data_IF_974751768641
#
_entry.id   IF_974751768641
#
_cell.length_a   1.000
_cell.length_b   1.000
_cell.length_c   1.000
_cell.angle_alpha   90.00
_cell.angle_beta   90.00
_cell.angle_gamma   90.00
#
_symmetry.space_group_name_H-M   'P 1'
#
loop_
_entity.id
_entity.type
_entity.pdbx_description
1 polymer ?
#
# COMPACT_ATOMS: atom_id res chain seq x y z
N UNK A 1 -17.64 -0.91 16.23
CA UNK A 1 -16.49 -1.83 14.89
C UNK A 1 -15.61 -2.47 15.45
N UNK A 2 -15.45 -3.70 15.48
CA UNK A 2 -14.33 -4.10 15.70
C UNK A 2 -13.13 -4.17 14.69
N UNK A 3 -12.25 -4.29 15.26
CA UNK A 3 -10.97 -3.64 14.23
C UNK A 3 -10.16 -4.98 14.36
N UNK A 4 -9.92 -5.28 12.90
CA UNK A 4 -9.46 -6.52 12.76
C UNK A 4 -7.91 -6.80 13.05
N UNK A 5 -7.39 -7.40 13.77
CA UNK A 5 -5.65 -8.16 14.68
C UNK A 5 -4.76 -8.43 13.14
N UNK A 6 -5.54 -8.75 11.82
CA UNK A 6 -5.11 -9.58 11.24
C UNK A 6 -3.64 -8.05 10.56
N UNK A 7 -2.74 -8.92 9.57
CA UNK A 7 -1.82 -7.87 9.06
C UNK A 7 -2.21 -7.47 7.45
N UNK A 8 -2.72 -6.82 7.40
CA UNK A 8 -3.05 -7.08 5.91
C UNK A 8 -1.98 -6.37 4.74
N UNK A 9 -2.01 -6.92 3.58
CA UNK A 9 -0.91 -6.67 2.61
C UNK A 9 -1.68 -5.97 1.56
N UNK A 10 -1.57 -4.69 1.04
CA UNK A 10 -2.12 -4.06 -0.34
C UNK A 10 -1.03 -4.34 -1.43
N UNK A 11 -1.12 -4.74 -2.77
CA UNK A 11 -0.53 -4.69 -3.54
C UNK A 11 -1.26 -3.91 -4.36
N UNK A 12 -0.25 -2.92 -5.58
CA UNK A 12 -0.68 -2.14 -6.36
C UNK A 12 0.33 -2.61 -7.44
N UNK A 13 -0.12 -3.16 -8.81
CA UNK A 13 0.71 -3.87 -9.94
C UNK A 13 0.23 -3.42 -10.77
N UNK A 14 1.20 -3.15 -11.74
CA UNK A 14 0.90 -3.32 -13.09
C UNK A 14 1.65 -4.75 -13.91
N UNK A 15 3.24 -5.17 -13.16
CA UNK A 15 3.52 -6.03 -13.66
C UNK A 15 3.44 -7.68 -13.48
N UNK A 16 3.27 -7.47 -12.49
CA UNK A 16 3.10 -8.63 -11.82
C UNK A 16 4.35 -8.73 -10.74
N UNK A 17 5.33 -7.51 -10.21
CA UNK A 17 6.05 -7.39 -9.15
C UNK A 17 5.79 -7.40 -8.20
N UNK A 18 5.11 -5.95 -7.74
CA UNK A 18 4.32 -5.65 -6.34
C UNK A 18 3.68 -7.22 -5.81
N UNK A 19 2.80 -7.83 -6.64
CA UNK A 19 2.10 -8.83 -6.36
C UNK A 19 3.26 -10.24 -5.76
N UNK A 20 4.57 -10.43 -6.15
CA UNK A 20 5.17 -10.98 -5.80
C UNK A 20 6.18 -10.71 -4.91
N UNK A 21 6.47 -10.29 -4.28
CA UNK A 21 6.79 -9.09 -3.22
C UNK A 21 5.55 -9.30 -2.28
N UNK A 22 4.34 -8.96 -2.39
CA UNK A 22 3.15 -9.07 -1.40
C UNK A 22 3.16 -10.60 -1.16
N UNK A 23 2.97 -11.27 -1.66
CA UNK A 23 2.99 -12.61 -1.73
C UNK A 23 4.54 -13.27 -1.24
N UNK A 24 5.44 -13.20 -1.08
CA UNK A 24 6.44 -13.35 -0.39
C UNK A 24 6.54 -12.78 0.92
N UNK A 25 6.04 -11.62 1.01
CA UNK A 25 6.30 -10.67 2.62
C UNK A 25 5.15 -11.54 3.40
N UNK A 26 3.62 -12.06 2.69
CA UNK A 26 2.88 -12.72 3.45
C UNK A 26 3.46 -14.32 3.92
N UNK A 27 4.04 -14.85 2.90
CA UNK A 27 4.62 -16.38 3.32
C UNK A 27 5.09 -15.85 4.71
N UNK A 28 6.50 -15.01 4.54
CA UNK A 28 7.55 -14.83 5.66
C UNK A 28 6.49 -14.42 7.04
N UNK A 29 5.92 -13.58 6.97
CA UNK A 29 5.20 -13.37 8.30
C UNK A 29 3.74 -14.44 8.81
N UNK A 30 3.24 -15.47 7.82
CA UNK A 30 2.66 -16.35 8.13
C UNK A 30 3.58 -17.29 8.77
N UNK A 31 5.25 -17.43 8.56
CA UNK A 31 5.73 -18.40 9.17
C UNK A 31 6.14 -17.87 10.39
N UNK A 32 6.40 -16.39 10.52
CA UNK A 32 6.49 -16.19 11.96
C UNK A 32 5.48 -15.92 12.85
N UNK A 33 4.19 -16.09 12.63
CA UNK A 33 3.10 -16.89 13.65
C UNK A 33 2.33 -15.62 13.38
N UNK A 34 2.22 -14.66 12.35
CA UNK A 34 0.75 -13.56 11.82
C UNK A 34 -0.12 -14.22 11.29
N UNK A 35 -1.24 -13.63 11.63
CA UNK A 35 -2.29 -13.57 10.82
C UNK A 35 -2.39 -12.64 9.88
N UNK A 36 -2.53 -13.02 8.50
CA UNK A 36 -2.16 -11.90 7.08
C UNK A 36 -3.27 -12.11 5.99
N UNK A 37 -3.67 -11.09 5.56
CA UNK A 37 -4.13 -11.28 4.57
C UNK A 37 -3.65 -9.89 3.16
N UNK A 38 -3.85 -11.19 1.98
CA UNK A 38 -3.20 -10.27 1.03
C UNK A 38 -4.02 -10.11 -0.11
N UNK A 39 -4.29 -8.70 -0.09
CA UNK A 39 -5.21 -7.88 -1.04
C UNK A 39 -4.77 -7.77 -2.50
N UNK A 40 -5.44 -7.64 -3.40
CA UNK A 40 -5.25 -6.34 -4.74
C UNK A 40 -5.85 -4.94 -4.48
N UNK A 41 -5.02 -4.35 -4.33
CA UNK A 41 -6.36 -2.73 -4.48
C UNK A 41 -7.18 -2.59 -5.20
N UNK A 42 -7.09 -3.35 -6.51
CA UNK A 42 -8.36 -3.49 -7.14
C UNK A 42 -9.45 -4.62 -6.23
N UNK A 43 -9.35 -5.14 -5.52
CA UNK A 43 -10.31 -6.02 -4.95
C UNK A 43 -10.92 -5.34 -3.56
N UNK A 44 -10.29 -3.81 -3.34
CA UNK A 44 -10.64 -3.12 -2.03
C UNK A 44 -10.61 -1.71 -2.17
N UNK A 45 -11.32 -1.18 -1.45
CA UNK A 45 -11.48 0.61 -1.47
C UNK A 45 -10.71 0.99 -0.11
N UNK A 46 -10.41 2.35 -0.06
CA UNK A 46 -9.81 2.93 1.63
C UNK A 46 -10.52 2.60 2.35
N UNK A 47 -11.90 2.80 2.37
CA UNK A 47 -12.70 2.87 3.81
C UNK A 47 -12.29 1.52 4.45
N UNK A 48 -11.98 -0.21 3.89
CA UNK A 48 -11.27 -1.11 3.87
C UNK A 48 -10.35 -1.32 5.33
N UNK A 49 -9.84 -0.01 4.85
CA UNK A 49 -8.14 0.35 6.19
C UNK A 49 -8.56 0.74 7.38
N UNK A 50 -9.83 1.02 7.66
CA UNK A 50 -11.03 1.06 8.96
C UNK A 50 -11.03 0.09 9.50
N UNK A 51 -11.13 -0.60 9.07
CA UNK A 51 -11.03 -2.44 9.66
C UNK A 51 -10.12 -3.29 10.14
N UNK A 52 -8.55 -2.57 10.03
CA UNK A 52 -7.26 -2.99 10.30
C UNK A 52 -6.41 -2.12 10.85
N UNK A 53 -5.67 -2.52 11.96
CA UNK A 53 -5.36 -1.93 12.91
C UNK A 53 -3.28 -1.88 11.98
N UNK A 54 -2.85 -2.85 11.17
CA UNK A 54 -1.92 -2.79 10.49
C UNK A 54 -1.86 -2.66 9.37
N UNK A 55 -1.53 -1.98 8.37
CA UNK A 55 -1.37 -2.47 6.61
C UNK A 55 -0.11 -2.10 6.09
N UNK A 56 0.17 -2.99 5.24
CA UNK A 56 1.66 -2.91 4.56
C UNK A 56 1.00 -2.64 3.02
N UNK A 57 1.29 -1.65 2.61
CA UNK A 57 1.40 -1.10 1.20
C UNK A 57 2.58 -1.02 0.11
N UNK A 58 2.25 -2.26 -0.93
CA UNK A 58 3.64 -1.96 -1.50
C UNK A 58 3.16 -1.50 -3.48
N UNK A 59 3.45 -0.73 -3.62
CA UNK A 59 2.92 -0.27 -4.74
C UNK A 59 4.66 0.13 -5.89
N UNK A 60 3.71 -0.43 -6.84
CA UNK A 60 4.60 -0.11 -8.22
C UNK A 60 3.99 1.63 -8.99
N UNK A 61 5.37 2.07 -9.61
CA UNK A 61 5.31 3.41 -10.52
C UNK A 61 5.38 2.72 -11.77
N UNK A 62 3.52 3.64 -12.32
CA UNK A 62 4.07 3.81 -13.96
C UNK A 62 5.15 4.83 -14.22
N UNK A 63 5.41 4.50 -15.32
CA UNK A 63 6.49 5.73 -16.21
C UNK A 63 6.28 6.61 -15.87
N UNK A 64 5.00 7.43 -16.24
CA UNK A 64 4.70 8.86 -15.51
C UNK A 64 4.32 9.24 -14.40
N UNK A 65 4.29 8.46 -13.34
CA UNK A 65 4.05 8.22 -11.82
C UNK A 65 2.56 8.39 -11.42
N UNK A 66 1.88 7.68 -12.47
CA UNK A 66 0.71 7.08 -12.35
C UNK A 66 0.36 5.84 -11.01
N UNK A 67 -0.50 5.62 -10.68
CA UNK A 67 -0.79 4.14 -10.01
C UNK A 67 -1.17 3.19 -11.43
N UNK A 68 -0.80 1.94 -10.84
CA UNK A 68 -0.90 0.70 -11.91
C UNK A 68 -2.81 0.38 -12.15
N UNK A 69 -2.67 0.36 -13.17
CA UNK A 69 -4.42 0.51 -14.06
C UNK A 69 -4.99 0.14 -12.45
N UNK A 70 -4.75 -1.70 -12.46
CA UNK A 70 -5.74 -2.18 -10.91
C UNK A 70 -5.74 -1.49 -9.71
N UNK A 71 -5.04 -0.47 -9.48
CA UNK A 71 -5.59 0.59 -8.61
C UNK A 71 -5.80 2.09 -8.68
N UNK A 72 -6.03 2.27 -9.45
CA UNK A 72 -6.36 3.90 -10.19
C UNK A 72 -7.85 4.11 -9.14
N UNK A 73 -8.45 3.43 -8.89
CA UNK A 73 -9.93 3.35 -8.37
C UNK A 73 -9.39 3.84 -6.84
N UNK A 74 -8.94 2.84 -6.04
CA UNK A 74 -8.36 3.10 -4.72
C UNK A 74 -7.59 3.99 -4.78
N UNK A 75 -7.01 4.17 -5.39
CA UNK A 75 -5.59 5.61 -5.56
C UNK A 75 -6.53 6.96 -5.35
N UNK A 76 -7.39 6.98 -6.10
CA UNK A 76 -8.33 8.10 -6.54
C UNK A 76 -9.59 8.45 -5.32
N UNK A 77 -9.76 7.62 -5.08
CA UNK A 77 -10.73 7.10 -3.48
C UNK A 77 -10.42 7.52 -2.37
N UNK A 78 -9.11 7.35 -2.51
CA UNK A 78 -8.11 7.54 -1.21
C UNK A 78 -7.72 9.48 -1.07
N UNK A 79 -7.34 9.94 -2.11
CA UNK A 79 -7.19 11.14 -2.81
C UNK A 79 -8.17 12.05 -2.02
N UNK A 80 -9.09 11.27 -2.81
CA UNK A 80 -10.64 12.28 -2.87
C UNK A 80 -11.25 12.27 -1.70
N UNK A 81 -11.10 11.32 -0.88
CA UNK A 81 -12.16 11.12 0.91
C UNK A 81 -11.76 12.08 1.68
N UNK A 82 -11.02 13.12 1.96
CA UNK A 82 -10.40 13.33 3.09
C UNK A 82 -10.87 13.71 3.92
N UNK A 83 -12.34 13.22 4.42
CA UNK A 83 -12.85 12.88 5.27
C UNK A 83 -12.75 11.49 6.64
N UNK A 84 -11.97 11.02 5.47
CA UNK A 84 -11.24 9.41 5.66
C UNK A 84 -10.13 9.18 7.13
N UNK A 85 -11.03 8.73 8.29
CA UNK A 85 -10.22 8.91 9.72
C UNK A 85 -9.12 7.59 9.80
N UNK A 86 -8.01 7.09 9.46
CA UNK A 86 -6.94 6.35 9.67
C UNK A 86 -6.58 6.31 10.90
N UNK A 87 -6.83 7.49 12.10
CA UNK A 87 -5.99 7.53 13.09
C UNK A 87 -5.52 6.40 14.13
N UNK A 88 -6.40 5.13 13.88
CA UNK A 88 -5.91 3.82 14.65
C UNK A 88 -4.85 3.15 13.79
N UNK A 89 -4.55 3.51 12.27
CA UNK A 89 -3.68 2.61 11.76
C UNK A 89 -2.53 2.74 11.76
N UNK A 90 -1.61 1.88 11.64
CA UNK A 90 -0.27 1.82 11.87
C UNK A 90 -0.11 1.43 10.04
N UNK A 91 0.99 2.05 9.37
CA UNK A 91 1.11 1.50 8.16
C UNK A 91 2.53 1.46 7.21
N UNK A 92 3.17 0.71 6.66
CA UNK A 92 4.27 0.90 6.10
C UNK A 92 4.07 0.73 4.46
N UNK A 93 4.72 1.42 3.85
CA UNK A 93 4.90 1.68 2.39
C UNK A 93 5.93 1.26 1.76
N UNK A 94 5.86 0.61 0.79
CA UNK A 94 7.66 -0.08 -0.35
C UNK A 94 6.98 0.41 -1.81
N UNK A 95 7.42 1.57 -2.54
CA UNK A 95 7.38 2.07 -3.47
C UNK A 95 8.40 1.10 -4.39
N UNK A 96 7.59 0.67 -5.38
CA UNK A 96 8.44 -0.23 -6.60
C UNK A 96 8.54 0.60 -7.89
N UNK A 97 9.95 1.00 -8.29
CA UNK A 97 9.86 1.98 -9.48
C UNK A 97 10.97 2.08 -10.28
N UNK A 98 11.48 2.19 -11.19
CA UNK A 98 12.86 2.15 -11.89
C UNK A 98 13.26 3.83 -11.70
N UNK A 99 14.59 4.06 -11.23
CA UNK A 99 15.12 5.20 -11.13
C UNK A 99 15.32 6.06 -12.22
N UNK A 100 15.30 5.05 -13.19
CA UNK A 100 15.85 6.23 -14.51
C UNK A 100 14.74 6.99 -14.76
N UNK A 101 13.51 6.84 -14.85
CA UNK A 101 12.63 7.82 -14.81
C UNK A 101 12.28 8.89 -13.88
N UNK A 102 12.03 10.17 -13.96
CA UNK A 102 11.46 11.28 -13.11
C UNK A 102 10.88 11.01 -12.39
N UNK A 103 9.61 10.41 -12.55
CA UNK A 103 8.48 9.93 -11.64
C UNK A 103 8.88 8.83 -10.69
N UNK A 104 10.08 8.41 -10.63
CA UNK A 104 10.46 7.01 -9.77
C UNK A 104 9.94 6.97 -8.46
N UNK A 105 9.06 6.21 -7.91
CA UNK A 105 8.36 5.80 -6.85
C UNK A 105 7.19 6.71 -6.78
N UNK A 106 6.97 7.33 -7.42
CA UNK A 106 5.84 8.78 -6.98
C UNK A 106 4.66 8.24 -6.62
N UNK A 107 4.32 6.89 -7.31
CA UNK A 107 2.92 6.09 -6.51
C UNK A 107 2.86 6.19 -4.97
N UNK A 108 3.93 5.60 -4.69
CA UNK A 108 4.84 4.88 -3.01
C UNK A 108 4.42 6.24 -2.65
N UNK A 109 5.13 7.59 -2.87
CA UNK A 109 5.30 8.68 -2.24
C UNK A 109 3.56 9.43 -2.03
N UNK A 110 2.98 9.02 -2.77
CA UNK A 110 1.87 9.81 -3.31
C UNK A 110 1.08 8.80 -1.72
N UNK A 111 1.19 7.57 -2.02
CA UNK A 111 0.68 6.86 -0.86
C UNK A 111 0.34 6.82 0.12
N UNK A 112 2.03 7.01 0.99
CA UNK A 112 2.36 6.89 2.08
C UNK A 112 1.97 8.63 2.92
N UNK A 113 1.98 9.56 1.45
CA UNK A 113 1.51 10.65 1.75
C UNK A 113 0.21 10.69 2.34
N UNK A 114 -0.69 10.18 1.20
CA UNK A 114 -1.99 10.27 1.53
C UNK A 114 -2.44 9.06 2.69
N UNK A 115 -1.98 8.40 2.91
CA UNK A 115 -2.10 7.23 4.43
C UNK A 115 -2.18 8.52 5.79
N UNK A 116 -0.99 9.09 5.30
CA UNK A 116 -0.06 10.34 6.96
C UNK A 116 -1.49 10.98 7.11
N UNK A 117 -1.61 12.03 5.64
CA UNK A 117 -2.52 12.66 5.87
C UNK A 117 -4.10 12.29 6.94
N UNK A 118 -4.71 11.19 6.21
CA UNK A 118 -5.57 10.73 7.03
C UNK A 118 -5.83 10.22 8.51
N UNK A 119 -4.32 10.59 9.50
CA UNK A 119 -3.96 10.39 10.15
C UNK A 119 -3.19 8.79 10.94
N UNK A 120 -2.83 8.07 9.97
CA UNK A 120 -1.91 6.76 9.74
C UNK A 120 -0.70 7.31 10.69
N UNK A 121 0.21 6.27 11.20
CA UNK A 121 0.88 6.10 12.07
C UNK A 121 2.35 5.70 11.28
N UNK A 122 3.06 5.83 10.55
CA UNK A 122 3.86 5.23 10.17
C UNK A 122 4.86 3.93 11.08
N UNK A 123 5.03 2.58 10.35
CA UNK A 123 5.75 1.62 11.27
C UNK A 123 7.34 1.87 11.21
N UNK A 124 7.77 2.58 10.19
CA UNK A 124 8.73 2.81 9.53
C UNK A 124 8.93 4.11 8.59
N UNK A 125 10.04 4.32 7.99
CA UNK A 125 10.02 5.59 6.98
C UNK A 125 9.78 4.40 5.71
N UNK A 126 9.15 5.41 4.52
CA UNK A 126 8.99 5.10 3.36
C UNK A 126 10.25 4.27 2.82
N UNK A 127 9.99 3.05 2.09
CA UNK A 127 11.24 2.03 1.31
C UNK A 127 11.00 2.64 -0.17
N UNK A 128 11.92 3.30 -0.79
CA UNK A 128 12.06 2.96 -2.30
C UNK A 128 12.87 2.37 -2.87
N UNK A 129 12.05 1.42 -3.80
CA UNK A 129 12.90 0.43 -4.08
C UNK A 129 13.15 0.46 -5.43
N UNK A 130 14.29 0.37 -6.02
CA UNK A 130 14.87 0.67 -7.31
C UNK A 130 14.76 -1.03 -8.37
N UNK A 131 13.74 -1.00 -9.09
CA UNK A 131 13.49 -2.81 -9.87
C UNK A 131 14.16 -2.82 -10.94
N UNK A 132 14.80 -1.61 -11.57
CA UNK A 132 15.86 -1.57 -12.98
C UNK A 132 16.56 -2.45 -12.80
#
# INVERSE_FOLDING_TARGET
>A
MRINDSILILYASQTGTAEDLAKDTEEQLVELGYIVRCLDCYDTNPTFLREHKTCILIASTWADGDPPDDAETFYNDLENNKNLDLSHLRFAVFGLGDSAYEQFNECGKNFDRMLKERGGSRILPRVDCDVD
#
